data_IF_412662974418
#
_entry.id   IF_412662974418
#
_cell.length_a   1.000
_cell.length_b   1.000
_cell.length_c   1.000
_cell.angle_alpha   90.00
_cell.angle_beta   90.00
_cell.angle_gamma   90.00
#
_symmetry.space_group_name_H-M   'P 1'
#
loop_
_entity.id
_entity.type
_entity.pdbx_description
1 polymer ?
#
# COMPACT_ATOMS: atom_id res chain seq x y z
N UNK A 1 -12.42 12.86 -11.19
CA UNK A 1 -11.41 11.91 -10.26
C UNK A 1 -12.18 11.09 -10.15
N UNK A 2 -12.38 9.86 -10.53
CA UNK A 2 -12.93 8.69 -10.55
C UNK A 2 -12.81 8.28 -8.95
N UNK A 3 -13.51 7.32 -8.41
CA UNK A 3 -13.37 6.86 -7.03
C UNK A 3 -14.26 5.98 -7.18
N UNK A 4 -13.66 4.87 -6.63
CA UNK A 4 -14.50 3.50 -6.25
C UNK A 4 -14.48 3.32 -4.68
N UNK A 5 -15.79 2.47 -4.04
CA UNK A 5 -16.02 1.84 -2.98
C UNK A 5 -16.39 0.69 -3.65
N UNK A 6 -15.79 -0.04 -3.22
CA UNK A 6 -15.94 -1.43 -3.21
C UNK A 6 -16.09 -2.03 -2.16
N UNK A 7 -17.30 -2.72 -2.15
CA UNK A 7 -17.85 -3.17 -0.95
C UNK A 7 -18.49 -4.82 -1.30
N UNK A 8 -18.60 -5.71 -0.36
CA UNK A 8 -19.13 -7.26 0.01
C UNK A 8 -20.93 -7.04 0.62
N UNK A 9 -21.48 -7.19 0.42
CA UNK A 9 -22.96 -7.16 1.17
C UNK A 9 -22.54 -7.54 2.62
N UNK A 10 -23.73 -6.45 3.08
CA UNK A 10 -22.96 -5.94 4.68
C UNK A 10 -21.95 -5.20 5.25
N UNK A 11 -20.53 -5.16 3.93
CA UNK A 11 -20.15 -4.00 4.64
C UNK A 11 -20.50 -2.46 4.62
N UNK A 12 -20.15 -2.26 5.54
CA UNK A 12 -20.25 -0.52 5.75
C UNK A 12 -18.99 0.41 5.58
N UNK A 13 -19.16 1.23 4.94
CA UNK A 13 -17.77 1.99 4.57
C UNK A 13 -18.05 3.37 4.34
N UNK A 14 -16.92 4.18 4.95
CA UNK A 14 -16.84 5.80 4.77
C UNK A 14 -16.35 6.70 4.22
N UNK A 15 -15.44 5.83 3.04
CA UNK A 15 -14.41 5.79 2.40
C UNK A 15 -14.08 5.45 0.75
N UNK A 16 -14.11 6.26 0.13
CA UNK A 16 -13.50 5.66 -1.55
C UNK A 16 -11.86 5.51 -2.14
N UNK A 17 -11.65 4.55 -3.03
CA UNK A 17 -10.41 4.61 -3.46
C UNK A 17 -9.99 5.48 -4.07
N UNK A 18 -9.01 6.19 -4.88
CA UNK A 18 -8.26 6.05 -5.85
C UNK A 18 -8.11 5.46 -6.98
N UNK A 19 -8.17 5.42 -8.34
CA UNK A 19 -7.80 4.42 -8.87
C UNK A 19 -6.16 4.63 -9.53
N UNK A 20 -5.67 5.65 -9.18
CA UNK A 20 -4.74 6.40 -10.29
C UNK A 20 -3.68 6.94 -8.60
N UNK A 21 -4.31 7.62 -7.89
CA UNK A 21 -3.19 8.01 -6.64
C UNK A 21 -2.92 7.17 -5.69
N UNK A 22 -2.03 7.28 -4.84
CA UNK A 22 -1.30 6.20 -4.15
C UNK A 22 -0.78 7.15 -2.68
N UNK A 23 -1.02 6.24 -1.43
CA UNK A 23 -0.53 7.05 -0.36
C UNK A 23 0.07 5.55 0.51
N UNK A 24 1.56 6.14 0.76
CA UNK A 24 2.10 4.90 1.72
C UNK A 24 1.36 5.64 3.30
N UNK A 25 1.42 4.69 4.08
CA UNK A 25 0.53 4.60 5.37
C UNK A 25 1.08 4.18 6.69
N UNK A 26 1.58 4.80 7.44
CA UNK A 26 1.49 4.13 9.02
C UNK A 26 0.07 3.96 9.64
N UNK A 27 -0.41 2.67 9.81
CA UNK A 27 -1.85 2.32 11.01
C UNK A 27 -0.96 2.17 12.29
N UNK A 28 -1.41 2.69 13.35
CA UNK A 28 -1.52 2.46 14.88
C UNK A 28 -2.41 1.25 14.78
N UNK A 29 -2.18 0.16 15.29
CA UNK A 29 -2.79 -0.96 15.60
C UNK A 29 -2.69 -1.38 17.25
N UNK A 30 -2.48 -0.61 18.02
CA UNK A 30 -2.46 -0.71 19.11
C UNK A 30 -3.59 -0.55 20.11
N UNK A 31 -4.46 0.30 19.55
CA UNK A 31 -6.36 0.35 19.58
C UNK A 31 -7.05 -0.86 18.66
N UNK A 32 -7.58 -2.05 19.32
CA UNK A 32 -8.25 -2.45 17.95
C UNK A 32 -9.30 -1.89 17.94
N UNK A 33 -10.16 -1.03 18.59
CA UNK A 33 -11.20 -0.07 18.21
C UNK A 33 -10.98 0.50 17.65
N UNK A 34 -9.85 1.48 17.63
CA UNK A 34 -9.35 2.53 16.62
C UNK A 34 -7.86 2.60 15.82
N UNK A 35 -8.39 3.07 14.67
CA UNK A 35 -7.08 3.06 14.03
C UNK A 35 -6.92 4.59 13.66
N UNK A 36 -5.55 4.92 13.97
CA UNK A 36 -4.74 6.38 13.56
C UNK A 36 -3.89 6.19 12.61
N UNK A 37 -4.27 6.68 11.34
CA UNK A 37 -4.31 6.65 10.16
C UNK A 37 -2.94 7.71 9.67
N UNK A 38 -1.40 7.45 9.18
CA UNK A 38 -0.66 8.90 9.04
C UNK A 38 -0.39 8.55 7.53
N UNK A 39 -0.76 8.94 6.66
CA UNK A 39 -1.02 8.98 5.18
C UNK A 39 -0.17 10.11 4.83
N UNK A 40 0.93 9.43 3.62
CA UNK A 40 1.69 10.45 2.56
C UNK A 40 1.52 10.20 1.65
N UNK A 41 1.35 11.16 0.75
CA UNK A 41 0.62 10.94 -0.34
C UNK A 41 2.29 10.46 -1.19
N UNK A 42 1.95 9.62 -2.12
CA UNK A 42 2.98 9.04 -3.19
C UNK A 42 3.30 9.40 -4.57
N UNK A 43 2.24 10.35 -4.56
CA UNK A 43 2.76 10.57 -6.48
C UNK A 43 3.97 11.69 -6.64
N UNK A 44 4.32 12.08 -5.63
CA UNK A 44 5.45 13.23 -5.67
C UNK A 44 6.77 13.00 -5.22
N UNK A 45 6.91 11.74 -4.56
CA UNK A 45 7.77 11.05 -4.03
C UNK A 45 8.90 10.44 -4.65
N UNK A 46 9.62 10.92 -4.44
CA UNK A 46 11.19 10.35 -5.27
C UNK A 46 12.51 9.81 -4.46
N UNK A 47 12.94 9.18 -4.64
CA UNK A 47 14.46 8.62 -3.93
C UNK A 47 15.32 9.78 -3.18
N UNK A 48 15.93 8.89 -2.25
CA UNK A 48 16.18 10.44 -1.54
C UNK A 48 15.27 11.23 -0.92
N UNK A 49 13.80 11.31 -0.55
CA UNK A 49 13.21 11.75 -0.09
C UNK A 49 13.06 11.75 1.25
N UNK A 50 12.95 12.69 2.57
CA UNK A 50 12.76 12.56 3.57
C UNK A 50 11.56 13.17 4.18
N UNK A 51 11.17 12.19 4.76
CA UNK A 51 9.80 12.67 5.67
C UNK A 51 10.01 12.51 7.03
N UNK A 52 9.94 14.18 7.23
CA UNK A 52 10.26 14.60 8.77
C UNK A 52 8.86 15.16 9.13
N UNK A 53 7.99 14.84 9.30
CA UNK A 53 6.49 15.35 9.98
C UNK A 53 6.66 14.92 11.33
N UNK A 54 6.31 15.64 12.61
CA UNK A 54 6.32 15.13 13.95
C UNK A 54 4.70 14.76 14.22
N UNK A 55 3.95 14.30 13.64
CA UNK A 55 2.86 13.46 13.54
C UNK A 55 3.45 12.05 13.11
N UNK A 56 4.31 11.62 12.03
CA UNK A 56 4.58 10.46 12.40
C UNK A 56 5.41 9.79 13.56
N UNK A 57 4.91 8.81 13.81
CA UNK A 57 5.82 8.02 15.11
C UNK A 57 7.12 7.69 14.81
N UNK A 58 7.89 7.89 13.33
CA UNK A 58 9.13 7.88 12.78
C UNK A 58 9.22 8.42 11.58
N UNK A 59 10.41 9.13 11.21
CA UNK A 59 11.14 9.40 9.97
C UNK A 59 10.93 8.62 9.04
N UNK A 60 10.44 8.83 7.78
CA UNK A 60 10.63 7.87 6.75
C UNK A 60 11.13 8.16 6.00
N UNK A 61 12.13 7.75 5.07
CA UNK A 61 13.72 7.74 4.05
C UNK A 61 12.90 6.97 2.80
N UNK A 62 12.54 8.16 1.75
CA UNK A 62 12.73 7.18 0.46
C UNK A 62 14.01 6.10 0.07
N UNK A 63 14.24 4.99 -0.23
CA UNK A 63 15.36 5.15 -0.66
C UNK A 63 15.14 4.45 -2.56
N UNK A 64 13.25 3.77 -3.12
CA UNK A 64 13.47 3.80 -4.13
C UNK A 64 12.10 3.96 -4.30
N UNK A 65 11.30 4.47 -5.50
CA UNK A 65 10.16 4.51 -5.74
C UNK A 65 10.16 4.05 -7.17
N UNK A 66 8.73 3.22 -7.49
CA UNK A 66 9.03 2.65 -8.87
C UNK A 66 6.74 2.76 -8.82
N UNK A 67 7.04 3.86 -9.96
CA UNK A 67 5.80 3.42 -10.17
C UNK A 67 4.78 2.85 -10.94
N UNK A 68 5.51 1.99 -11.73
CA UNK A 68 5.26 0.50 -11.95
C UNK A 68 6.76 -0.57 -12.14
N UNK A 69 5.96 -1.54 -11.12
CA UNK A 69 7.20 -2.56 -10.76
C UNK A 69 6.59 -4.07 -11.69
N UNK A 70 7.72 -4.34 -11.66
CA UNK A 70 7.88 -6.22 -12.00
C UNK A 70 8.16 -7.19 -10.18
N UNK A 71 7.52 -7.51 -9.83
CA UNK A 71 7.77 -7.87 -8.26
C UNK A 71 7.71 -9.47 -8.56
N UNK A 72 8.58 -10.05 -8.29
CA UNK A 72 9.16 -11.81 -8.34
C UNK A 72 9.94 -12.09 -7.35
N UNK A 73 9.92 -13.49 -7.13
CA UNK A 73 10.91 -14.18 -6.17
C UNK A 73 12.56 -13.87 -6.65
N UNK A 74 13.48 -13.71 -6.10
CA UNK A 74 14.71 -14.22 -6.46
C UNK A 74 14.71 -15.80 -7.01
N UNK A 75 15.33 -16.12 -8.22
CA UNK A 75 15.91 -17.40 -8.50
C UNK A 75 17.00 -18.12 -7.31
N UNK A 76 17.07 -19.55 -7.23
CA UNK A 76 18.30 -20.16 -6.41
C UNK A 76 19.66 -19.69 -6.81
N UNK A 77 19.56 -19.48 -7.77
CA UNK A 77 21.31 -18.99 -8.21
C UNK A 77 21.21 -17.37 -9.30
N UNK A 78 20.43 -16.81 -8.73
CA UNK A 78 20.71 -15.55 -8.68
C UNK A 78 20.91 -14.76 -7.51
N UNK A 79 22.10 -13.78 -7.58
CA UNK A 79 22.94 -13.08 -6.27
C UNK A 79 22.59 -11.70 -6.59
N UNK A 80 21.14 -11.37 -6.55
CA UNK A 80 20.90 -10.31 -6.25
C UNK A 80 20.85 -9.50 -4.68
N UNK A 81 21.36 -8.13 -4.80
CA UNK A 81 21.23 -7.34 -3.43
C UNK A 81 19.76 -7.34 -3.08
N UNK A 82 19.50 -7.68 -1.77
CA UNK A 82 18.59 -7.70 -0.86
C UNK A 82 17.96 -6.12 -1.14
N UNK A 83 16.90 -5.53 -1.67
CA UNK A 83 16.32 -4.05 -1.30
C UNK A 83 15.61 -4.29 -0.58
N UNK A 84 15.14 -4.90 0.60
CA UNK A 84 14.78 -4.89 1.85
C UNK A 84 15.41 -5.05 3.08
N UNK A 85 15.22 -5.14 4.07
CA UNK A 85 16.28 -5.49 5.51
C UNK A 85 14.75 -6.29 5.86
N UNK A 86 13.59 -5.99 6.14
CA UNK A 86 12.45 -6.34 6.73
C UNK A 86 11.59 -6.72 5.60
N UNK A 87 10.22 -7.60 6.59
CA UNK A 87 9.19 -7.50 5.88
C UNK A 87 8.44 -8.32 4.79
N UNK A 88 7.72 -8.73 4.20
CA UNK A 88 7.36 -9.58 3.22
C UNK A 88 8.52 -10.27 2.54
N UNK A 89 8.82 -8.80 1.64
CA UNK A 89 10.05 -9.04 0.73
C UNK A 89 11.28 -10.06 0.86
N UNK A 90 11.96 -9.50 2.44
CA UNK A 90 12.76 -10.34 3.34
C UNK A 90 12.29 -11.58 3.36
N UNK A 91 11.30 -12.02 3.57
CA UNK A 91 10.87 -13.38 4.19
C UNK A 91 10.91 -14.31 3.02
N UNK A 92 10.05 -13.53 1.84
CA UNK A 92 9.80 -14.24 1.01
C UNK A 92 11.10 -14.14 -0.47
N UNK A 93 12.38 -13.44 -0.10
CA UNK A 93 13.29 -13.42 -1.49
C UNK A 93 12.60 -12.59 -2.41
N UNK A 94 11.89 -11.50 -2.16
CA UNK A 94 11.10 -10.94 -3.53
C UNK A 94 12.28 -9.41 -3.80
N UNK A 95 11.99 -9.41 -5.42
CA UNK A 95 13.07 -8.50 -5.92
C UNK A 95 11.83 -7.64 -6.92
N UNK A 96 12.15 -6.72 -6.95
CA UNK A 96 10.97 -5.69 -7.73
C UNK A 96 12.02 -4.62 -8.69
N UNK A 97 11.97 -4.40 -9.53
CA UNK A 97 12.14 -3.91 -10.92
C UNK A 97 11.26 -2.71 -11.24
N UNK A 98 11.59 -1.66 -11.51
CA UNK A 98 11.25 -0.66 -12.28
C UNK A 98 10.82 -1.08 -13.89
N UNK A 99 9.28 -1.13 -14.56
CA UNK A 99 8.50 -1.46 -15.75
C UNK A 99 8.29 -0.05 -16.45
N UNK A 100 8.07 -0.03 -17.59
CA UNK A 100 6.98 0.67 -18.59
C UNK A 100 5.81 1.41 -17.90
N UNK A 101 5.53 2.27 -17.20
CA UNK A 101 4.00 2.40 -16.91
C UNK A 101 3.38 2.42 -17.90
N UNK A 102 1.82 1.97 -17.24
CA UNK A 102 0.77 1.90 -18.07
C UNK A 102 -0.31 2.56 -18.00
N UNK A 103 -0.63 3.59 -19.32
CA UNK A 103 -1.50 4.70 -19.12
C UNK A 103 -2.80 4.07 -19.68
N UNK A 104 -3.52 2.66 -19.64
CA UNK A 104 -4.71 2.41 -20.19
C UNK A 104 -5.80 2.04 -18.81
N UNK A 105 -6.99 2.63 -18.94
CA UNK A 105 -8.06 2.37 -18.50
C UNK A 105 -8.09 1.06 -17.20
N UNK A 106 -7.67 -0.32 -18.42
CA UNK A 106 -7.95 -1.27 -17.72
C UNK A 106 -6.87 -2.03 -16.80
N UNK A 107 -5.68 -1.36 -16.91
CA UNK A 107 -4.30 -1.63 -15.96
C UNK A 107 -3.89 -1.09 -15.03
N UNK A 108 -3.99 -2.03 -14.36
CA UNK A 108 -3.29 -0.98 -12.52
C UNK A 108 -1.59 -0.91 -12.69
N UNK A 109 -1.11 -0.02 -12.25
CA UNK A 109 0.21 -0.02 -12.70
C UNK A 109 0.66 -0.81 -10.88
N UNK A 110 1.76 -1.65 -10.67
CA UNK A 110 2.17 -2.06 -9.70
C UNK A 110 3.48 -1.10 -9.16
N UNK A 111 2.42 0.10 -8.22
CA UNK A 111 3.22 1.14 -7.96
C UNK A 111 4.16 0.81 -6.44
N UNK A 112 5.44 0.51 -6.01
CA UNK A 112 6.41 -0.25 -5.10
C UNK A 112 7.38 0.93 -4.51
N UNK A 113 7.12 0.68 -3.06
CA UNK A 113 8.54 2.07 -2.82
C UNK A 113 9.48 0.67 -2.00
N UNK A 114 10.53 1.08 -2.10
CA UNK A 114 11.33 0.60 -0.32
C UNK A 114 11.71 2.02 0.18
N UNK A 115 11.16 1.88 1.15
CA UNK A 115 11.36 2.80 2.61
C UNK A 115 12.25 2.29 3.56
N UNK A 116 12.73 3.36 4.20
CA UNK A 116 13.54 3.18 5.50
C UNK A 116 12.88 3.75 6.68
N UNK A 117 12.79 2.96 7.93
CA UNK A 117 12.24 4.12 8.87
C UNK A 117 13.73 4.19 10.17
N UNK A 118 13.54 5.37 10.39
CA UNK A 118 14.18 6.26 11.76
C UNK A 118 13.34 6.07 12.54
N UNK A 119 13.68 6.16 13.77
CA UNK A 119 13.06 6.58 14.95
C UNK A 119 14.44 7.24 15.85
N UNK A 120 14.55 8.43 16.43
CA UNK A 120 14.94 9.18 17.12
C UNK A 120 15.99 8.61 16.65
N UNK A 121 16.50 8.95 15.74
CA UNK A 121 17.97 8.35 15.30
C UNK A 121 18.53 6.85 14.71
N UNK A 122 17.73 6.17 15.33
CA UNK A 122 18.22 4.65 15.50
C UNK A 122 17.31 4.38 13.79
N UNK A 123 18.00 3.30 13.31
CA UNK A 123 17.63 2.42 11.83
C UNK A 123 17.02 1.71 11.74
N UNK A 124 15.22 1.44 11.98
CA UNK A 124 14.53 0.66 12.20
C UNK A 124 14.97 -0.63 10.79
N UNK A 125 15.12 -0.04 9.48
CA UNK A 125 15.02 -0.88 8.60
C UNK A 125 14.40 -0.62 7.59
N UNK A 126 14.62 -1.20 6.44
CA UNK A 126 13.75 -0.76 5.06
C UNK A 126 13.11 -2.21 4.99
N UNK A 127 11.75 -1.58 4.06
CA UNK A 127 10.95 -2.30 3.94
C UNK A 127 10.28 -1.92 2.25
N UNK A 128 10.14 -2.82 1.85
CA UNK A 128 9.65 -3.14 0.40
C UNK A 128 8.00 -3.11 0.17
N UNK A 129 7.31 -2.03 0.05
CA UNK A 129 5.79 -2.08 0.00
C UNK A 129 5.14 -1.77 -1.20
N UNK A 130 3.61 -1.91 -1.54
CA UNK A 130 3.29 -2.27 -2.98
C UNK A 130 1.67 -2.21 -2.73
N UNK A 131 1.33 -1.18 -3.64
CA UNK A 131 -0.49 -1.67 -3.93
C UNK A 131 -1.01 -2.63 -4.25
N UNK A 132 0.56 -3.83 -4.95
CA UNK A 132 -0.32 -5.57 -4.81
C UNK A 132 -0.26 -5.92 -3.59
N UNK A 133 0.42 -5.33 -2.54
CA UNK A 133 0.65 -6.47 -1.69
C UNK A 133 -0.02 -6.34 -0.60
N UNK A 134 -1.69 -5.48 -0.61
CA UNK A 134 -2.25 -5.43 0.15
C UNK A 134 -3.47 -6.52 0.62
N UNK A 135 -4.01 -7.16 -0.59
CA UNK A 135 -4.88 -8.71 -0.48
C UNK A 135 -3.86 -9.67 -0.66
N UNK A 136 -2.91 -9.75 -0.95
CA UNK A 136 -2.30 -10.88 -1.70
C UNK A 136 -1.04 -11.36 -0.61
N UNK A 137 -0.63 -10.43 -0.08
CA UNK A 137 0.28 -11.06 1.16
C UNK A 137 0.18 -10.31 2.82
N UNK A 138 0.40 -11.35 4.23
CA UNK A 138 0.27 -10.48 4.90
C UNK A 138 0.83 -9.30 5.36
N UNK A 139 -0.16 -8.65 6.38
CA UNK A 139 -0.24 -7.16 6.79
C UNK A 139 1.77 -7.02 7.10
N UNK A 140 2.54 -5.81 6.96
CA UNK A 140 3.98 -5.44 7.49
C UNK A 140 3.65 -4.96 8.79
N UNK A 141 4.27 -5.10 9.30
CA UNK A 141 3.83 -4.21 11.03
C UNK A 141 5.89 -4.07 11.13
N UNK A 142 5.77 -3.16 12.00
CA UNK A 142 7.20 -2.36 12.60
C UNK A 142 6.44 -1.63 14.08
N UNK A 143 7.48 -2.54 15.16
CA UNK A 143 7.56 -1.60 16.72
C UNK A 143 8.00 -0.35 16.61
N UNK A 144 7.19 0.50 17.27
CA UNK A 144 7.83 1.77 17.85
C UNK A 144 7.29 2.11 18.59
N UNK A 145 8.27 2.28 19.70
CA UNK A 145 8.01 3.35 21.26
C UNK A 145 7.06 2.44 21.76
N UNK A 146 6.71 1.11 21.73
CA UNK A 146 6.04 -0.21 21.99
C UNK A 146 4.66 -0.05 21.68
N UNK A 147 4.51 0.59 20.04
CA UNK A 147 3.92 0.37 19.59
C UNK A 147 3.68 -0.49 18.40
N UNK A 148 2.33 -0.97 18.02
CA UNK A 148 2.56 -1.70 16.50
C UNK A 148 2.21 -1.10 15.97
N UNK A 149 2.61 -0.40 14.37
CA UNK A 149 2.17 0.21 13.64
C UNK A 149 2.42 -0.77 12.05
N UNK A 150 1.29 -0.71 11.30
CA UNK A 150 0.81 -1.45 9.76
C UNK A 150 1.63 -0.04 9.31
N UNK A 151 2.72 -0.83 8.11
CA UNK A 151 2.81 -0.05 6.57
C UNK A 151 2.58 -0.62 5.39
N UNK A 152 2.05 0.38 4.66
CA UNK A 152 1.69 -0.57 3.61
C UNK A 152 2.01 0.81 2.54
N UNK A 153 1.54 1.08 1.31
CA UNK A 153 1.71 1.54 0.17
C UNK A 153 0.23 0.84 -0.03
N UNK A 154 -0.63 1.72 -0.38
CA UNK A 154 -2.30 1.51 -1.17
C UNK A 154 -2.86 2.40 -1.86
N UNK A 155 -3.49 2.45 -2.47
CA UNK A 155 -4.85 3.47 -2.88
C UNK A 155 -4.91 4.31 -2.12
N UNK A 156 -4.77 5.48 -2.68
CA UNK A 156 -5.51 6.96 -1.65
C UNK A 156 -6.47 6.94 -1.26
N UNK A 157 -7.39 7.11 0.22
CA UNK A 157 -8.42 7.08 0.44
C UNK A 157 -8.99 8.52 0.72
N UNK A 158 -9.99 8.36 0.29
CA UNK A 158 -11.03 9.67 0.38
C UNK A 158 -11.73 9.51 1.85
N UNK A 159 -11.84 9.77 2.75
CA UNK A 159 -13.21 9.61 3.83
C UNK A 159 -14.17 10.66 3.48
N UNK A 160 -15.33 10.08 4.00
CA UNK A 160 -16.70 10.56 3.82
C UNK A 160 -17.52 11.51 5.18
N UNK A 161 -18.12 12.09 5.58
CA UNK A 161 -18.92 12.60 7.00
C UNK A 161 -19.89 11.58 6.90
N UNK A 162 -20.38 10.56 5.92
CA UNK A 162 -21.16 9.26 6.14
C UNK A 162 -20.96 8.03 5.82
N UNK A 163 -21.42 7.41 6.14
CA UNK A 163 -21.47 5.80 5.89
C UNK A 163 -22.59 5.16 4.78
N UNK A 164 -22.03 4.40 3.97
CA UNK A 164 -22.65 3.79 2.93
C UNK A 164 -23.00 2.05 3.38
N UNK A 165 -23.74 1.38 3.46
CA UNK A 165 -23.49 -0.15 3.86
C UNK A 165 -24.10 -0.41 2.31
N UNK A 166 -23.69 -1.68 2.03
CA UNK A 166 -24.12 -2.34 0.88
C UNK A 166 -25.06 -3.53 1.64
N UNK A 167 -26.44 -2.92 1.12
CA UNK A 167 -27.82 -4.17 1.74
C UNK A 167 -27.65 -5.38 0.89
N UNK A 168 -27.64 -5.27 -0.58
CA UNK A 168 -28.30 -6.57 -1.40
C UNK A 168 -27.48 -6.01 -3.22
N UNK A 169 -26.86 -6.67 -3.46
CA UNK A 169 -26.71 -6.52 -4.31
C UNK A 169 -27.36 -7.76 -6.13
N UNK A 170 -28.00 -7.52 -6.66
CA UNK A 170 -28.59 -7.97 -7.75
C UNK A 170 -27.82 -7.77 -9.15
N UNK A 171 -27.36 -8.67 -9.93
CA UNK A 171 -27.17 -9.05 -11.12
C UNK A 171 -28.27 -9.37 -11.91
N UNK A 172 -28.92 -9.60 -12.90
CA UNK A 172 -30.02 -9.61 -14.07
C UNK A 172 -28.98 -9.31 -15.15
N UNK A 173 -28.75 -10.86 -15.57
CA UNK A 173 -28.98 -11.25 -17.04
C UNK A 173 -29.70 -11.38 -18.25
N UNK A 174 -29.28 -10.30 -19.04
CA UNK A 174 -30.02 -10.59 -20.48
C UNK A 174 -30.47 -11.53 -20.18
N UNK A 175 -31.40 -12.58 -21.25
CA UNK A 175 -31.82 -13.73 -21.68
C UNK A 175 -31.12 -13.69 -23.10
N UNK A 176 -30.43 -14.71 -23.09
CA UNK A 176 -29.38 -15.37 -24.43
C UNK A 176 -28.29 -14.32 -24.35
N UNK A 177 -27.52 -13.49 -23.55
CA UNK A 177 -26.39 -12.68 -23.86
C UNK A 177 -25.41 -13.06 -22.48
N UNK A 178 -23.90 -13.38 -23.05
CA UNK A 178 -22.44 -13.89 -21.73
C UNK A 178 -22.74 -11.88 -21.76
N UNK A 179 -23.02 -11.13 -21.98
CA UNK A 179 -22.68 -9.70 -21.70
C UNK A 179 -23.58 -9.17 -20.81
N UNK A 180 -23.03 -8.63 -19.61
CA UNK A 180 -23.20 -8.26 -18.23
C UNK A 180 -24.81 -7.15 -18.46
#
# INVERSE_FOLDING_TARGET
EERQMWRDEGQTKNWAESFLENEIVLIDKTDPALETVYAIDADDLRPGDRIDDPRLPARLIVEAYMPNASIRRTGPNENLPAQASRGVATRMGLFARPVREIFTDDEINADTAIVRLVDDGQDMGTWMISNLFDERFPKQTVEIDGRTYEIALRFKRSYYPFSLTLLDFTHKRYPETEIP
#
